data_IF_877178042615
#
_entry.id   IF_877178042615
#
_cell.length_a   1.000
_cell.length_b   1.000
_cell.length_c   1.000
_cell.angle_alpha   90.00
_cell.angle_beta   90.00
_cell.angle_gamma   90.00
#
_symmetry.space_group_name_H-M   'P 1'
#
loop_
_entity.id
_entity.type
_entity.pdbx_description
1 polymer ?
#
# COMPACT_ATOMS: atom_id res chain seq x y z
N UNK A 1 -13.32 14.92 -7.09
CA UNK A 1 -11.78 15.30 -7.94
C UNK A 1 -11.52 14.03 -6.96
N UNK A 2 -9.88 13.83 -8.10
CA UNK A 2 -9.30 12.50 -7.82
C UNK A 2 -8.56 12.72 -6.38
N UNK A 3 -8.44 12.07 -5.28
CA UNK A 3 -7.43 12.10 -4.27
C UNK A 3 -6.09 12.05 -5.08
N UNK A 4 -5.38 13.45 -4.40
CA UNK A 4 -3.91 13.43 -5.15
C UNK A 4 -3.43 11.86 -4.55
N UNK A 5 -2.40 11.52 -5.20
CA UNK A 5 -1.06 10.39 -4.52
C UNK A 5 -0.40 10.71 -3.34
N UNK A 6 -0.15 9.89 -2.47
CA UNK A 6 0.49 10.20 -1.06
C UNK A 6 1.26 10.51 -1.46
N UNK A 7 2.11 11.74 -0.81
CA UNK A 7 3.60 12.27 -1.15
C UNK A 7 4.68 11.47 -0.16
N UNK A 8 4.17 10.75 0.29
CA UNK A 8 5.21 10.11 1.78
C UNK A 8 4.58 8.82 2.10
N UNK A 9 5.38 8.14 2.10
CA UNK A 9 5.07 6.62 2.49
C UNK A 9 5.97 6.35 3.83
N UNK A 10 5.37 5.20 4.56
CA UNK A 10 5.70 4.33 5.67
C UNK A 10 6.21 3.10 5.15
N UNK A 11 7.61 3.19 5.04
CA UNK A 11 8.72 1.84 4.79
C UNK A 11 9.30 1.07 6.24
N UNK A 12 9.26 0.97 7.15
CA UNK A 12 9.32 1.31 8.43
C UNK A 12 8.87 1.11 9.91
N UNK A 13 8.94 0.35 10.41
CA UNK A 13 8.29 0.34 12.11
C UNK A 13 9.83 -0.10 13.04
N UNK A 14 9.85 1.04 13.74
CA UNK A 14 11.10 0.90 15.28
C UNK A 14 10.29 -0.38 15.83
N UNK A 15 11.15 -0.96 15.92
CA UNK A 15 10.69 -2.49 16.91
C UNK A 15 11.85 -2.58 18.43
N UNK A 16 12.59 -1.80 18.76
CA UNK A 16 12.74 -1.17 20.03
C UNK A 16 14.53 -0.83 19.70
N UNK A 17 15.09 -0.73 20.77
CA UNK A 17 16.41 -0.39 20.30
C UNK A 17 17.82 -1.78 20.03
N UNK A 18 18.63 -1.53 19.34
CA UNK A 18 20.05 -2.39 19.51
C UNK A 18 21.11 -2.10 20.20
N UNK A 19 22.07 -2.90 20.37
CA UNK A 19 23.42 -2.78 21.48
C UNK A 19 23.15 -1.44 22.61
N UNK A 20 24.29 -0.76 22.29
CA UNK A 20 25.13 -0.01 23.83
C UNK A 20 24.87 1.53 23.28
N UNK A 21 24.24 1.75 21.80
CA UNK A 21 25.24 2.83 20.87
C UNK A 21 23.74 3.81 20.57
N UNK A 22 22.41 3.18 20.95
CA UNK A 22 21.11 3.88 20.87
C UNK A 22 21.33 3.69 18.65
N UNK A 23 21.25 2.23 18.82
CA UNK A 23 20.84 1.83 17.30
C UNK A 23 19.19 1.73 17.57
N UNK A 24 18.40 1.82 16.52
CA UNK A 24 17.05 0.90 16.22
C UNK A 24 16.95 -0.66 16.02
N UNK A 25 15.91 -1.74 16.19
CA UNK A 25 15.61 -2.40 14.89
C UNK A 25 14.52 -1.59 14.43
N UNK A 26 14.73 -1.26 13.14
CA UNK A 26 13.72 -1.15 12.19
C UNK A 26 12.97 -2.83 11.32
N UNK A 27 12.16 -3.06 11.05
CA UNK A 27 11.44 -4.15 10.33
C UNK A 27 10.49 -2.84 9.16
N UNK A 28 11.11 -3.23 8.06
CA UNK A 28 10.59 -2.84 6.49
C UNK A 28 8.96 -3.27 6.69
N UNK A 29 8.37 -2.40 6.15
CA UNK A 29 7.09 -2.90 5.85
C UNK A 29 6.65 -3.58 4.49
N UNK A 30 8.07 -3.49 3.54
CA UNK A 30 7.92 -3.81 2.61
C UNK A 30 8.69 -5.32 2.47
N UNK A 31 9.39 -5.59 3.83
CA UNK A 31 10.10 -6.30 3.38
C UNK A 31 11.26 -6.85 2.78
N UNK A 32 11.51 -5.20 1.83
CA UNK A 32 12.86 -5.23 1.25
C UNK A 32 13.75 -4.03 2.30
N UNK A 33 15.00 -4.47 1.85
CA UNK A 33 16.33 -3.50 3.01
C UNK A 33 16.82 -2.68 2.13
N UNK A 34 17.60 -3.01 1.15
CA UNK A 34 18.30 -2.24 -0.21
C UNK A 34 18.08 -1.02 0.45
N UNK A 35 16.94 -0.57 -0.36
CA UNK A 35 16.20 0.90 0.10
C UNK A 35 16.90 2.20 1.31
N UNK A 36 16.93 1.47 2.55
CA UNK A 36 17.40 2.51 3.71
C UNK A 36 18.64 2.45 3.36
N UNK A 37 19.71 1.86 2.47
CA UNK A 37 20.91 2.23 2.93
C UNK A 37 21.40 3.66 1.79
N UNK A 38 20.48 3.62 1.25
CA UNK A 38 20.57 5.39 0.30
C UNK A 38 19.62 6.31 1.13
N UNK A 39 19.34 6.30 2.36
CA UNK A 39 18.94 7.22 3.43
C UNK A 39 19.72 8.16 4.13
N UNK A 40 19.93 9.13 3.61
CA UNK A 40 20.30 10.45 4.84
C UNK A 40 19.57 11.06 5.22
N UNK A 41 18.66 10.97 5.45
CA UNK A 41 17.24 11.30 6.59
C UNK A 41 15.94 10.56 6.33
N UNK A 42 15.49 10.56 7.56
CA UNK A 42 14.21 9.91 7.89
C UNK A 42 13.46 10.93 8.78
N UNK A 43 11.69 11.09 8.67
CA UNK A 43 10.98 10.82 9.46
C UNK A 43 10.27 9.71 10.30
N UNK A 44 10.48 10.43 11.80
CA UNK A 44 10.26 9.40 12.48
C UNK A 44 9.00 9.83 12.97
N UNK A 45 7.92 8.94 13.18
CA UNK A 45 6.41 9.43 13.49
C UNK A 45 6.06 8.45 14.45
N UNK A 46 4.86 8.89 15.39
CA UNK A 46 3.42 7.86 15.90
C UNK A 46 2.32 8.62 15.41
N UNK A 47 1.78 9.18 14.61
CA UNK A 47 0.89 9.74 14.13
C UNK A 47 0.22 11.22 14.76
N UNK A 48 1.33 11.71 16.17
CA UNK A 48 1.07 13.00 16.57
C UNK A 48 1.89 14.45 16.42
N UNK A 49 3.18 13.44 16.64
CA UNK A 49 4.63 13.80 16.92
C UNK A 49 5.50 13.34 15.64
N UNK A 50 5.99 14.32 14.78
CA UNK A 50 6.89 13.74 14.04
C UNK A 50 8.52 14.29 14.14
N UNK A 51 9.49 13.91 14.19
CA UNK A 51 10.58 14.26 13.99
C UNK A 51 11.85 14.21 12.66
N UNK A 52 12.06 14.75 11.96
CA UNK A 52 13.15 14.58 10.85
C UNK A 52 14.75 14.71 11.45
N UNK A 53 15.05 13.59 11.45
CA UNK A 53 16.80 12.57 12.50
C UNK A 53 17.22 12.48 10.64
N UNK A 54 18.64 12.84 10.99
CA UNK A 54 20.05 12.21 9.69
C UNK A 54 20.12 10.95 9.77
N UNK A 55 20.05 9.87 8.74
CA UNK A 55 21.04 8.37 9.43
C UNK A 55 22.22 8.50 9.24
N UNK A 56 22.70 7.73 10.69
CA UNK A 56 24.41 7.94 10.68
C UNK A 56 24.89 6.61 9.80
N UNK A 57 24.39 5.80 9.72
CA UNK A 57 24.47 4.61 9.48
C UNK A 57 23.23 3.37 9.23
N UNK A 58 23.49 2.45 8.40
CA UNK A 58 22.42 1.30 8.59
C UNK A 58 23.41 0.00 8.21
N UNK A 59 22.37 -1.13 8.74
CA UNK A 59 22.99 -2.22 8.36
C UNK A 59 21.94 -3.45 8.66
N UNK A 60 21.81 -4.49 7.58
CA UNK A 60 20.99 -5.63 7.63
C UNK A 60 21.34 -6.72 8.43
N UNK A 61 20.38 -7.09 9.07
CA UNK A 61 20.68 -8.43 9.53
C UNK A 61 19.77 -9.16 9.02
N UNK A 62 18.86 -10.05 10.05
CA UNK A 62 18.13 -11.83 9.33
C UNK A 62 16.93 -10.96 9.60
N UNK A 63 16.47 -11.19 8.65
CA UNK A 63 14.99 -10.03 8.07
C UNK A 63 14.68 -8.64 9.03
N UNK A 64 16.01 -7.98 9.59
CA UNK A 64 15.88 -6.50 10.55
C UNK A 64 17.03 -5.86 9.64
N UNK A 65 16.32 -4.78 10.25
CA UNK A 65 17.36 -3.53 9.72
C UNK A 65 17.99 -3.17 10.97
N UNK A 66 19.35 -2.69 11.01
CA UNK A 66 19.82 -1.81 12.50
C UNK A 66 19.88 -0.27 11.60
N UNK A 67 19.60 0.58 12.43
CA UNK A 67 19.44 2.06 11.69
C UNK A 67 20.18 2.77 13.24
N UNK A 68 21.68 3.55 12.69
CA UNK A 68 21.60 4.97 13.83
C UNK A 68 21.24 6.18 13.07
N UNK A 69 20.57 7.12 14.07
CA UNK A 69 20.26 8.20 13.99
C UNK A 69 20.91 9.01 14.84
N UNK A 70 20.80 10.44 14.54
CA UNK A 70 22.33 11.50 14.75
C UNK A 70 21.02 11.89 16.29
N UNK A 71 21.93 11.86 17.04
CA UNK A 71 21.75 12.54 18.40
C UNK A 71 20.61 11.09 19.35
N UNK A 72 20.56 10.09 18.69
CA UNK A 72 20.22 9.07 19.71
C UNK A 72 21.61 8.12 20.02
N UNK A 73 21.91 8.34 21.33
CA UNK A 73 23.26 7.84 21.58
C UNK A 73 23.18 6.59 23.03
N UNK A 74 21.84 6.34 23.12
CA UNK A 74 21.38 5.42 23.86
C UNK A 74 20.19 4.51 24.38
N UNK A 75 20.36 3.26 24.59
CA UNK A 75 18.99 2.33 24.40
C UNK A 75 18.28 3.12 24.51
N UNK A 76 17.86 3.94 26.17
CA UNK A 76 16.69 4.44 26.54
C UNK A 76 16.47 5.46 25.88
N UNK A 77 17.16 6.28 25.19
CA UNK A 77 16.49 6.98 24.08
C UNK A 77 16.01 6.55 23.04
N UNK A 78 16.29 5.42 22.45
CA UNK A 78 16.08 4.85 21.25
C UNK A 78 14.45 4.07 21.76
N UNK A 79 14.68 3.69 22.72
CA UNK A 79 13.45 2.90 23.29
C UNK A 79 11.90 3.91 23.07
N UNK A 80 12.07 5.03 23.32
CA UNK A 80 11.35 6.02 23.33
C UNK A 80 10.71 6.18 21.91
N UNK A 81 11.23 5.81 20.74
CA UNK A 81 10.81 5.60 19.60
C UNK A 81 9.91 4.04 18.86
N UNK A 82 10.23 2.92 20.12
CA UNK A 82 9.19 2.20 20.00
C UNK A 82 7.88 1.91 19.45
N UNK A 83 7.66 1.56 18.44
CA UNK A 83 6.91 1.53 17.15
C UNK A 83 6.44 2.18 16.97
N UNK A 84 7.03 3.58 16.67
CA UNK A 84 7.27 4.58 15.63
C UNK A 84 7.75 4.49 14.21
N UNK A 85 6.86 4.62 13.31
CA UNK A 85 7.12 4.60 11.94
C UNK A 85 7.48 5.80 11.52
N UNK A 86 8.71 5.17 10.10
CA UNK A 86 9.78 5.71 9.83
C UNK A 86 8.58 6.05 8.90
N UNK A 87 8.75 7.14 7.84
CA UNK A 87 8.57 7.88 6.88
C UNK A 87 9.31 8.73 5.85
N UNK A 88 9.36 7.64 4.69
CA UNK A 88 9.96 9.20 3.49
C UNK A 88 9.12 9.50 2.61
N UNK A 89 9.66 10.71 1.77
CA UNK A 89 8.82 10.91 0.81
C UNK A 89 9.21 10.00 -0.44
N UNK A 90 7.75 9.92 -1.11
CA UNK A 90 7.74 9.14 -2.04
C UNK A 90 8.83 9.26 -3.43
N UNK A 91 10.02 9.93 -3.25
CA UNK A 91 11.28 10.86 -4.22
C UNK A 91 12.10 9.61 -3.35
N UNK A 92 12.20 9.15 -1.98
CA UNK A 92 13.06 8.80 -1.39
C UNK A 92 12.64 6.56 -0.74
N UNK A 93 11.29 6.56 -1.22
CA UNK A 93 10.59 5.21 -1.20
C UNK A 93 11.37 4.08 -2.39
N UNK A 94 11.08 2.91 -2.18
CA UNK A 94 11.79 2.14 -3.21
C UNK A 94 10.86 2.58 -4.18
N UNK A 95 12.17 2.03 -5.62
CA UNK A 95 11.98 2.36 -6.79
C UNK A 95 10.81 1.07 -7.28
N UNK A 96 9.57 1.75 -7.79
CA UNK A 96 9.19 0.45 -8.77
C UNK A 96 9.47 0.34 -10.04
N UNK A 97 9.81 -1.12 -10.30
CA UNK A 97 9.61 -1.47 -11.49
C UNK A 97 8.74 -1.41 -11.84
N UNK A 98 8.62 -1.85 -13.57
CA UNK A 98 7.40 -2.36 -14.59
C UNK A 98 6.03 -3.06 -14.06
N UNK A 99 5.23 -2.36 -13.80
CA UNK A 99 3.80 -3.66 -13.03
C UNK A 99 4.02 -3.32 -11.93
N UNK A 100 4.61 -2.71 -10.94
CA UNK A 100 4.30 -2.87 -9.48
C UNK A 100 3.93 -1.66 -9.39
N UNK A 101 3.32 -1.33 -7.99
CA UNK A 101 2.41 -0.17 -7.25
C UNK A 101 2.80 -0.32 -5.72
N UNK A 102 2.74 0.67 -5.36
CA UNK A 102 2.00 1.15 -3.75
C UNK A 102 0.79 0.79 -3.61
N UNK A 103 1.19 -0.50 -2.61
CA UNK A 103 -0.53 -0.92 -2.11
C UNK A 103 -1.04 0.78 -1.71
N UNK A 104 -0.70 1.77 -1.22
CA UNK A 104 -1.16 2.57 -0.42
C UNK A 104 -1.94 3.53 -1.58
N UNK A 105 -1.00 3.70 -2.61
CA UNK A 105 -2.08 3.79 -4.14
C UNK A 105 -3.04 3.63 -5.17
N UNK A 106 -3.08 2.06 -5.10
CA UNK A 106 -4.25 1.58 -5.30
C UNK A 106 -4.94 1.48 -4.17
N UNK A 107 -4.95 1.79 -2.89
CA UNK A 107 -6.61 2.27 -1.74
C UNK A 107 -6.94 3.40 -2.64
N UNK A 108 -8.94 3.24 -2.43
CA UNK A 108 -9.46 4.20 -3.74
C UNK A 108 -9.65 3.94 -4.75
N UNK A 109 -8.73 3.24 -5.52
CA UNK A 109 -9.04 3.42 -6.96
C UNK A 109 -10.63 2.72 -7.19
N UNK A 110 -11.44 3.35 -8.19
CA UNK A 110 -12.22 2.60 -8.56
C UNK A 110 -11.70 1.80 -9.18
N UNK A 111 -12.56 0.41 -8.91
CA UNK A 111 -12.72 -0.61 -9.80
C UNK A 111 -13.69 -0.91 -11.14
N UNK A 112 -13.49 -0.68 -12.30
CA UNK A 112 -14.41 -0.90 -13.29
C UNK A 112 -14.57 -2.34 -14.13
N UNK A 113 -15.77 -2.51 -14.58
CA UNK A 113 -15.69 -3.21 -15.88
C UNK A 113 -16.59 -2.72 -17.25
N UNK A 114 -16.06 -3.07 -18.31
CA UNK A 114 -16.70 -3.08 -19.31
C UNK A 114 -16.17 -4.29 -20.35
N UNK A 115 -17.51 -4.94 -21.00
CA UNK A 115 -17.09 -5.85 -21.89
C UNK A 115 -16.17 -5.23 -22.97
N UNK A 116 -15.26 -6.03 -23.37
CA UNK A 116 -14.55 -6.09 -24.67
C UNK A 116 -15.32 -6.06 -25.78
N UNK A 117 -15.71 -5.07 -26.60
CA UNK A 117 -16.50 -5.44 -27.95
C UNK A 117 -15.12 -5.48 -28.93
N UNK A 118 -15.10 -6.46 -29.80
CA UNK A 118 -13.68 -6.60 -30.44
C UNK A 118 -12.17 -6.71 -29.82
N UNK A 119 -11.17 -6.42 -30.80
CA UNK A 119 -10.00 -5.50 -30.89
C UNK A 119 -9.63 -4.54 -29.98
N UNK A 120 -10.78 -3.70 -29.75
CA UNK A 120 -10.46 -2.10 -29.16
C UNK A 120 -10.55 -2.10 -27.59
N UNK A 121 -9.09 -2.41 -26.73
CA UNK A 121 -9.41 -2.10 -25.32
C UNK A 121 -10.49 -1.11 -24.90
N UNK A 122 -11.37 -1.77 -23.93
CA UNK A 122 -12.39 -0.57 -23.46
C UNK A 122 -12.15 0.31 -22.30
N UNK A 123 -12.49 1.68 -22.64
CA UNK A 123 -12.16 2.67 -22.35
C UNK A 123 -13.21 2.92 -20.75
N UNK A 124 -12.62 3.70 -19.68
CA UNK A 124 -13.33 3.40 -18.37
C UNK A 124 -14.57 4.83 -19.23
N UNK A 125 -15.64 3.84 -17.93
CA UNK A 125 -16.87 4.99 -17.70
C UNK A 125 -16.87 4.92 -16.89
N UNK A 126 -17.75 6.25 -16.00
CA UNK A 126 -18.45 6.63 -14.47
C UNK A 126 -19.46 5.40 -14.16
N UNK A 127 -19.96 4.97 -15.06
CA UNK A 127 -21.10 4.30 -15.00
C UNK A 127 -20.60 3.20 -15.23
N UNK A 128 -19.44 2.30 -15.59
CA UNK A 128 -18.76 0.97 -15.88
C UNK A 128 -18.34 0.99 -13.72
N UNK A 129 -18.35 1.63 -12.89
CA UNK A 129 -17.64 1.38 -11.91
C UNK A 129 -18.31 0.33 -11.13
N UNK A 130 -17.90 -0.45 -10.79
CA UNK A 130 -18.56 -1.94 -9.86
C UNK A 130 -17.81 -1.73 -8.52
N UNK A 131 -17.26 -0.95 -7.87
CA UNK A 131 -16.64 -0.83 -6.75
C UNK A 131 -15.19 -0.13 -6.08
N UNK A 132 -14.80 0.35 -5.08
CA UNK A 132 -13.45 0.67 -4.72
C UNK A 132 -12.40 -0.30 -4.19
N UNK A 133 -12.04 -0.15 -4.60
CA UNK A 133 -10.27 -0.87 -3.77
C UNK A 133 -10.42 -0.16 -1.69
N UNK A 134 -10.75 -1.09 -1.57
CA UNK A 134 -10.07 -0.52 0.24
C UNK A 134 -9.06 -0.88 0.78
N UNK A 135 -8.35 -2.23 -0.10
CA UNK A 135 -7.19 -3.03 0.81
C UNK A 135 -6.52 -3.51 -0.42
N UNK A 136 -5.29 -3.77 -0.51
CA UNK A 136 -4.76 -5.02 -0.64
C UNK A 136 -4.10 -5.52 0.28
N UNK A 137 -4.07 -7.19 0.17
CA UNK A 137 -3.75 -8.06 1.32
C UNK A 137 -2.97 -8.88 0.70
N UNK A 138 -1.86 -9.92 1.61
CA UNK A 138 -0.74 -10.52 0.99
C UNK A 138 -1.87 -12.02 1.19
N UNK A 139 -1.93 -13.32 0.11
CA UNK A 139 -2.76 -14.18 0.40
C UNK A 139 -1.50 -15.12 0.11
N UNK A 140 -1.84 -17.00 0.25
CA UNK A 140 -0.86 -17.63 0.25
C UNK A 140 -0.60 -17.97 -1.27
N UNK A 141 -1.22 -17.39 -2.22
CA UNK A 141 -0.86 -17.47 -4.01
C UNK A 141 -0.68 -16.28 -4.54
N UNK A 142 -0.48 -15.07 -3.75
CA UNK A 142 -0.40 -13.47 -4.03
C UNK A 142 -1.40 -12.89 -3.36
N UNK A 143 -1.09 -11.12 -3.91
CA UNK A 143 -2.05 -10.68 -3.31
C UNK A 143 -3.11 -10.62 -3.77
N UNK A 144 -4.28 -10.44 -2.83
CA UNK A 144 -5.63 -10.00 -3.31
C UNK A 144 -6.05 -8.70 -2.90
N UNK A 145 -6.60 -8.32 -4.02
CA UNK A 145 -7.54 -6.61 -3.50
C UNK A 145 -8.77 -6.81 -3.46
N UNK A 146 -8.92 -6.12 -2.21
CA UNK A 146 -9.95 -6.07 -1.54
C UNK A 146 -11.26 -4.64 -1.58
N UNK A 147 -12.53 -5.01 -2.10
CA UNK A 147 -13.37 -4.22 -2.92
C UNK A 147 -13.98 -4.23 -2.53
N UNK A 148 -14.74 -3.13 -1.89
CA UNK A 148 -16.09 -2.91 -1.86
C UNK A 148 -17.01 -2.39 -2.73
N UNK A 149 -17.92 -3.40 -2.98
CA UNK A 149 -18.85 -3.17 -4.07
C UNK A 149 -19.94 -1.77 -4.01
N UNK A 150 -19.96 -0.80 -4.85
CA UNK A 150 -20.64 -0.48 -4.95
C UNK A 150 -22.32 -0.73 -5.53
N UNK A 151 -23.33 -0.15 -4.73
CA UNK A 151 -24.85 -0.37 -4.06
C UNK A 151 -25.50 0.35 -5.43
N UNK A 152 -24.54 1.52 -6.36
CA UNK A 152 -25.01 1.90 -7.43
C UNK A 152 -24.68 0.99 -8.92
N UNK A 153 -23.83 0.08 -8.74
CA UNK A 153 -23.42 -1.00 -10.13
C UNK A 153 -24.87 -1.34 -10.51
N UNK A 154 -24.81 -1.50 -11.67
CA UNK A 154 -26.06 -1.81 -12.81
C UNK A 154 -25.68 -3.19 -13.42
N UNK A 155 -24.35 -3.69 -13.27
CA UNK A 155 -24.19 -4.87 -13.60
C UNK A 155 -24.13 -5.78 -12.71
N UNK A 156 -24.35 -5.79 -11.57
CA UNK A 156 -24.76 -6.71 -10.52
C UNK A 156 -26.00 -6.84 -9.65
N UNK A 157 -26.22 -8.19 -9.32
CA UNK A 157 -27.64 -8.21 -8.80
C UNK A 157 -27.93 -7.69 -7.64
N UNK A 158 -28.73 -7.14 -6.71
CA UNK A 158 -28.62 -6.42 -5.24
C UNK A 158 -27.81 -7.85 -4.45
N UNK A 159 -28.66 -9.44 -5.05
CA UNK A 159 -28.08 -10.28 -3.79
C UNK A 159 -25.88 -10.28 -4.11
N UNK A 160 -25.79 -10.12 -5.12
CA UNK A 160 -24.47 -10.00 -5.72
C UNK A 160 -23.33 -8.83 -4.42
N UNK A 161 -23.76 -7.69 -4.76
CA UNK A 161 -23.53 -6.91 -4.62
C UNK A 161 -23.76 -6.47 -2.78
N UNK A 162 -24.68 -6.80 -2.26
CA UNK A 162 -25.54 -6.72 -1.04
C UNK A 162 -25.45 -7.81 -0.03
N UNK A 163 -24.97 -7.32 0.96
CA UNK A 163 -25.47 -8.07 2.64
C UNK A 163 -27.14 -8.52 2.80
N UNK A 164 -26.72 -9.73 3.85
CA UNK A 164 -27.70 -9.72 4.49
C UNK A 164 -28.65 -8.78 5.15
N UNK A 165 -27.92 -7.46 5.37
CA UNK A 165 -28.43 -6.35 6.02
C UNK A 165 -28.63 -5.05 5.10
N UNK A 166 -28.16 -5.56 4.15
CA UNK A 166 -28.14 -4.22 2.47
C UNK A 166 -27.29 -3.39 2.52
N UNK A 167 -26.67 -3.85 3.39
CA UNK A 167 -25.35 -2.77 3.09
C UNK A 167 -24.17 -3.65 2.02
N UNK A 168 -23.39 -2.77 1.52
CA UNK A 168 -22.53 -3.15 0.31
C UNK A 168 -21.62 -4.44 0.86
N UNK A 169 -21.52 -5.20 -0.31
CA UNK A 169 -20.32 -6.68 0.32
C UNK A 169 -18.47 -6.74 -0.24
N UNK A 170 -17.71 -6.68 0.72
CA UNK A 170 -16.44 -6.76 0.23
C UNK A 170 -16.09 -7.97 -0.41
N UNK A 171 -15.37 -8.18 -1.21
CA UNK A 171 -15.01 -9.63 -2.26
C UNK A 171 -13.66 -8.90 -2.40
N UNK A 172 -12.91 -10.64 -2.71
CA UNK A 172 -11.65 -10.19 -2.49
C UNK A 172 -11.56 -10.69 -3.87
N UNK A 173 -10.48 -10.32 -4.74
CA UNK A 173 -10.24 -10.74 -6.27
C UNK A 173 -8.72 -10.68 -6.20
N UNK A 174 -7.93 -11.58 -6.73
CA UNK A 174 -6.40 -12.05 -6.99
C UNK A 174 -6.02 -10.76 -8.01
N UNK A 175 -4.86 -10.25 -7.35
CA UNK A 175 -3.95 -9.24 -8.41
C UNK A 175 -3.15 -9.90 -9.21
N UNK A 176 -4.39 -10.24 -10.17
CA UNK A 176 -2.92 -10.93 -11.80
C UNK A 176 -3.87 -10.84 -12.79
N UNK A 177 -2.76 -10.30 -13.87
CA UNK A 177 -3.65 -9.66 -14.78
C UNK A 177 -4.97 -10.65 -15.46
N UNK A 178 -5.30 -11.71 -15.30
CA UNK A 178 -6.09 -12.38 -15.34
C UNK A 178 -7.56 -11.92 -14.81
N UNK A 179 -7.36 -11.37 -14.16
CA UNK A 179 -8.49 -10.52 -12.98
C UNK A 179 -8.34 -8.92 -13.08
N UNK A 180 -7.14 -8.81 -12.79
CA UNK A 180 -7.03 -7.34 -12.87
C UNK A 180 -6.52 -6.66 -14.09
N UNK A 181 -6.72 -6.23 -15.08
CA UNK A 181 -6.73 -5.43 -16.50
C UNK A 181 -5.30 -4.47 -16.37
N UNK A 182 -5.84 -3.26 -16.79
CA UNK A 182 -5.40 -2.02 -16.33
C UNK A 182 -5.37 -0.87 -15.13
N UNK A 183 -4.30 -1.47 -14.73
CA UNK A 183 -4.16 -0.10 -13.38
C UNK A 183 -3.61 1.33 -13.60
N UNK A 184 -4.47 2.39 -13.68
CA UNK A 184 -3.93 3.52 -13.51
C UNK A 184 -4.03 4.53 -12.40
N UNK A 185 -2.95 4.46 -11.36
CA UNK A 185 -3.09 5.03 -10.05
C UNK A 185 -3.29 6.29 -9.89
N UNK A 186 -2.40 7.10 -11.16
CA UNK A 186 -2.85 8.20 -11.27
C UNK A 186 -4.11 8.97 -11.67
N UNK A 187 -4.98 8.17 -12.23
CA UNK A 187 -6.46 8.86 -12.73
C UNK A 187 -7.32 7.67 -11.33
N UNK A 188 -6.78 7.00 -10.07
CA UNK A 188 -7.40 6.33 -9.33
C UNK A 188 -8.63 5.42 -10.28
N UNK A 189 -8.18 4.57 -11.06
CA UNK A 189 -8.94 3.34 -12.24
C UNK A 189 -8.24 2.34 -12.25
N UNK A 190 -8.88 0.99 -11.77
CA UNK A 190 -8.27 -0.33 -11.97
C UNK A 190 -9.18 -1.08 -12.91
N UNK A 191 -9.30 -1.61 -13.70
CA UNK A 191 -9.73 -2.31 -15.13
C UNK A 191 -10.43 -3.97 -14.22
N UNK A 192 -11.74 -4.33 -13.79
CA UNK A 192 -11.84 -5.84 -13.50
C UNK A 192 -11.86 -6.77 -15.01
N UNK A 193 -11.18 -7.43 -15.33
CA UNK A 193 -11.51 -8.29 -16.56
C UNK A 193 -12.66 -9.18 -16.35
N UNK A 194 -13.17 -9.58 -15.54
CA UNK A 194 -14.49 -10.45 -15.56
C UNK A 194 -14.96 -10.20 -14.40
N UNK A 195 -16.60 -9.98 -14.27
CA UNK A 195 -17.94 -9.93 -13.64
C UNK A 195 -17.76 -11.33 -12.28
N UNK A 196 -17.61 -12.54 -13.26
CA UNK A 196 -18.31 -13.55 -12.15
C UNK A 196 -17.03 -13.73 -11.35
N UNK A 197 -16.20 -12.68 -11.21
CA UNK A 197 -15.07 -13.14 -9.85
C UNK A 197 -16.36 -12.70 -8.62
N UNK A 198 -16.82 -11.52 -9.02
CA UNK A 198 -17.48 -11.02 -7.99
C UNK A 198 -18.41 -11.44 -7.04
N UNK A 199 -19.09 -13.03 -7.41
CA UNK A 199 -20.25 -13.82 -7.38
C UNK A 199 -19.72 -14.94 -6.20
#
# INVERSE_FOLDING_TARGET
MAAALKDKFVVGIVRGSHGITGEFKVESTSGEYEHFADMDEVTLTNGTVSRLLNVESVSEGSNILYMKLEGINSPEEAAKFNRWEIVVPRSKAHKLQKDEWYIEDLKGCSIWYKETAGDTAPAFDENSIVGTVTNVLEGGSGYLVEILLSESCSFLSDDVKLNKKGSPKTVYVPFKDEFIGKVDVDNRQMQLMHLWILE
#
